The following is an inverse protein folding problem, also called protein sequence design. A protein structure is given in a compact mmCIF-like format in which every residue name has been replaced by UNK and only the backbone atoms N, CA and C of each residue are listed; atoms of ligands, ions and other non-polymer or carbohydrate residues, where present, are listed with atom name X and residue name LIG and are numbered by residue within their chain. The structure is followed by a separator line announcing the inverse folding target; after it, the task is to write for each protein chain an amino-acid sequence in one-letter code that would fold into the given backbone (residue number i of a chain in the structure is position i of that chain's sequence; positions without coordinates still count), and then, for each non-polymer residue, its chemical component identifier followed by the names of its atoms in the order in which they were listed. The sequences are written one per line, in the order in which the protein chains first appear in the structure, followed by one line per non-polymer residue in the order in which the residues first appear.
data_IF_532533194873
#
_entry.id   IF_532533194873
#
_cell.length_a   1.000
_cell.length_b   1.000
_cell.length_c   1.000
_cell.angle_alpha   90.00
_cell.angle_beta   90.00
_cell.angle_gamma   90.00
#
_symmetry.space_group_name_H-M   'P 1'
#
loop_
_entity.id
_entity.type
_entity.pdbx_description
1 polymer ?
#
# COMPACT_ATOMS: atom_id res chain seq x y z
N UNK A 1 -20.43 16.24 -26.10
CA UNK A 1 -18.87 16.65 -25.47
C UNK A 1 -18.51 14.93 -24.48
N UNK A 2 -18.43 14.16 -25.21
CA UNK A 2 -17.61 12.74 -24.09
C UNK A 2 -16.75 13.34 -23.61
N UNK A 3 -17.65 13.06 -22.45
CA UNK A 3 -16.38 12.87 -21.00
C UNK A 3 -15.33 12.02 -21.41
N UNK A 4 -14.36 12.19 -21.65
CA UNK A 4 -13.14 11.50 -21.61
C UNK A 4 -12.96 11.07 -20.15
N UNK A 5 -13.86 9.81 -19.71
CA UNK A 5 -13.39 9.34 -17.84
C UNK A 5 -11.89 9.18 -18.66
N UNK A 6 -11.36 9.90 -17.67
CA UNK A 6 -9.74 9.77 -16.81
C UNK A 6 -9.83 7.96 -16.29
N UNK A 7 -8.96 7.79 -16.85
CA UNK A 7 -8.37 6.15 -16.55
C UNK A 7 -7.42 6.38 -15.11
N UNK A 8 -8.08 6.75 -13.96
CA UNK A 8 -6.88 6.98 -12.95
C UNK A 8 -6.58 5.79 -12.28
N UNK A 9 -5.29 5.74 -11.38
CA UNK A 9 -5.18 4.48 -11.00
C UNK A 9 -4.33 5.10 -9.53
N UNK A 10 -5.04 4.68 -8.42
CA UNK A 10 -4.31 4.85 -6.67
C UNK A 10 -3.74 3.93 -6.55
N UNK A 11 -2.88 3.92 -5.56
CA UNK A 11 -1.48 2.77 -5.54
C UNK A 11 -1.61 3.46 -3.87
N UNK A 12 -1.69 2.53 -2.86
CA UNK A 12 -1.33 2.39 -1.21
C UNK A 12 0.32 2.27 -1.49
N UNK A 13 0.51 2.54 -0.55
CA UNK A 13 1.99 2.40 -0.14
C UNK A 13 2.61 1.57 0.44
N UNK A 14 1.76 1.67 2.06
CA UNK A 14 2.64 0.48 3.07
C UNK A 14 1.37 -0.84 2.26
N UNK A 15 2.88 -2.11 2.71
CA UNK A 15 2.07 -3.41 1.85
C UNK A 15 2.11 -3.31 0.93
N UNK A 16 2.12 -2.59 -0.03
CA UNK A 16 2.13 -2.32 -1.47
C UNK A 16 3.13 -1.85 -1.99
N UNK A 17 3.85 -1.11 -2.05
CA UNK A 17 5.38 -0.29 -2.62
C UNK A 17 6.60 -0.38 -1.27
N UNK A 18 6.18 -0.37 -0.06
CA UNK A 18 6.52 -0.47 1.47
C UNK A 18 6.94 -1.97 1.93
N UNK A 19 7.56 -2.24 2.14
CA UNK A 19 7.81 -3.68 3.25
C UNK A 19 7.55 -2.95 4.91
N UNK A 20 6.83 -2.67 4.92
CA UNK A 20 6.47 -2.24 6.72
C UNK A 20 6.72 -3.64 7.56
N UNK A 21 6.10 -4.47 7.32
CA UNK A 21 5.87 -5.21 7.99
C UNK A 21 6.68 -6.35 8.59
N UNK A 22 7.46 -6.45 7.48
CA UNK A 22 8.80 -7.27 7.19
C UNK A 22 10.02 -6.98 7.92
N UNK A 23 10.07 -5.00 8.47
CA UNK A 23 10.70 -4.10 9.13
C UNK A 23 10.92 -3.91 10.59
N UNK A 24 9.70 -4.93 10.92
CA UNK A 24 8.96 -4.78 12.38
C UNK A 24 10.26 -5.81 12.87
N UNK A 25 10.91 -7.16 12.58
CA UNK A 25 11.21 -8.11 13.22
C UNK A 25 12.63 -7.42 14.20
N UNK A 26 13.61 -6.44 13.89
CA UNK A 26 14.98 -6.27 14.03
C UNK A 26 14.44 -5.55 15.91
N UNK A 27 13.26 -5.10 15.77
CA UNK A 27 13.04 -4.29 17.03
C UNK A 27 11.94 -4.34 17.85
N UNK A 28 11.29 -5.87 17.79
CA UNK A 28 10.80 -6.48 18.46
C UNK A 28 11.56 -8.27 18.94
N UNK A 29 12.40 -8.61 18.25
CA UNK A 29 12.83 -9.91 18.19
C UNK A 29 13.28 -10.24 20.10
N UNK A 30 13.75 -9.10 20.42
CA UNK A 30 14.05 -9.52 21.91
C UNK A 30 12.65 -9.77 22.52
N UNK A 31 11.66 -9.51 22.73
CA UNK A 31 10.51 -9.59 23.17
C UNK A 31 9.94 -11.37 22.63
N UNK A 32 10.43 -11.29 21.03
CA UNK A 32 9.33 -12.13 20.63
C UNK A 32 10.31 -12.68 19.64
N UNK A 33 11.32 -13.82 20.57
CA UNK A 33 12.53 -14.65 19.37
C UNK A 33 12.30 -15.33 18.26
N UNK A 34 11.13 -15.36 18.62
CA UNK A 34 10.67 -16.58 16.90
C UNK A 34 9.67 -16.34 16.11
N UNK A 35 9.79 -14.67 16.41
CA UNK A 35 8.68 -13.24 15.16
C UNK A 35 8.76 -14.03 14.23
N UNK A 36 8.32 -14.32 13.65
CA UNK A 36 7.81 -14.26 11.85
C UNK A 36 6.18 -13.57 11.31
N UNK A 37 6.11 -12.98 10.55
CA UNK A 37 5.03 -12.43 9.88
C UNK A 37 3.96 -13.41 9.68
N UNK A 38 4.01 -14.34 9.35
CA UNK A 38 3.31 -15.73 9.17
C UNK A 38 2.80 -16.12 10.30
N UNK A 39 3.35 -16.29 11.24
CA UNK A 39 3.08 -16.61 12.33
C UNK A 39 2.09 -15.20 13.32
N UNK A 40 2.71 -14.34 13.31
CA UNK A 40 2.12 -13.39 14.74
C UNK A 40 1.35 -11.86 13.70
N UNK A 41 1.73 -12.03 12.42
CA UNK A 41 0.66 -11.14 11.53
C UNK A 41 -0.28 -11.60 11.21
N UNK A 42 -1.64 -11.83 12.07
CA UNK A 42 -2.78 -12.30 11.72
C UNK A 42 -3.76 -11.32 11.42
N UNK A 43 -3.49 -10.11 11.05
CA UNK A 43 -4.52 -9.06 10.63
C UNK A 43 -4.18 -7.70 10.76
N UNK A 44 -4.95 -7.16 10.31
CA UNK A 44 -4.26 -5.56 10.22
C UNK A 44 -3.72 -4.59 11.07
N UNK A 45 -4.25 -4.89 12.41
CA UNK A 45 -4.05 -4.71 13.70
C UNK A 45 -3.20 -5.29 14.62
N UNK A 46 -2.24 -6.14 14.17
CA UNK A 46 -1.35 -7.58 14.47
C UNK A 46 -2.14 -7.63 15.90
N UNK A 47 -3.45 -7.90 16.21
CA UNK A 47 -4.22 -8.37 17.27
C UNK A 47 -3.96 -9.67 17.65
N UNK A 48 -2.65 -10.53 17.19
CA UNK A 48 -2.19 -11.87 18.46
C UNK A 48 -0.66 -10.52 19.22
N UNK A 49 -0.06 -9.77 18.37
CA UNK A 49 1.00 -9.64 19.08
C UNK A 49 0.60 -8.12 20.21
N UNK A 50 -0.85 -7.56 19.70
CA UNK A 50 -1.19 -6.90 20.72
C UNK A 50 -1.98 -7.15 22.03
N UNK A 51 -2.51 -8.68 22.14
CA UNK A 51 -3.10 -9.73 23.12
C UNK A 51 -1.78 -10.45 23.52
N UNK A 52 -0.91 -10.60 23.64
CA UNK A 52 0.15 -11.60 23.86
C UNK A 52 1.26 -10.78 24.35
N UNK A 53 1.71 -9.62 23.39
CA UNK A 53 3.15 -9.21 23.56
C UNK A 53 2.39 -7.44 23.40
N UNK A 54 2.24 -6.85 24.30
CA UNK A 54 1.79 -5.68 24.38
C UNK A 54 2.92 -4.84 24.32
N UNK A 55 3.90 -4.84 24.96
CA UNK A 55 5.26 -4.20 24.67
C UNK A 55 5.96 -3.61 23.35
N UNK A 56 5.51 -5.47 22.94
CA UNK A 56 6.37 -5.42 21.48
C UNK A 56 5.43 -4.27 20.77
N UNK A 57 3.80 -4.82 21.04
CA UNK A 57 2.71 -4.02 19.83
C UNK A 57 3.36 -2.29 19.83
N UNK A 58 3.26 -1.93 21.57
CA UNK A 58 3.80 -0.59 21.56
C UNK A 58 4.64 -0.20 21.08
N UNK A 59 6.05 -1.02 20.71
CA UNK A 59 6.93 -0.54 19.94
C UNK A 59 7.18 -0.53 18.70
N UNK A 60 6.02 -1.04 18.30
CA UNK A 60 5.55 -1.44 16.70
C UNK A 60 4.81 -0.08 16.24
N UNK A 61 4.06 -0.04 17.39
CA UNK A 61 3.21 1.73 17.17
C UNK A 61 3.93 2.57 17.30
N UNK A 62 4.78 2.69 18.20
CA UNK A 62 6.01 4.67 17.94
C UNK A 62 7.21 4.10 16.61
N UNK A 63 6.92 3.41 15.78
CA UNK A 63 7.23 3.20 14.60
C UNK A 63 6.85 3.92 13.30
N UNK A 64 5.25 3.72 13.73
CA UNK A 64 4.30 4.06 12.80
C UNK A 64 4.38 5.72 12.43
N UNK A 65 5.07 5.83 13.86
CA UNK A 65 5.44 8.19 13.78
C UNK A 65 6.87 8.31 14.01
N UNK A 66 7.67 7.19 13.88
CA UNK A 66 9.24 7.36 13.75
C UNK A 66 9.09 7.51 12.35
N UNK A 67 10.03 8.80 12.06
CA UNK A 67 10.61 9.62 10.60
C UNK A 67 11.68 8.87 10.55
N UNK A 68 12.85 8.18 10.94
CA UNK A 68 14.06 7.25 10.72
C UNK A 68 13.58 5.90 10.29
N UNK A 69 12.55 5.21 10.47
CA UNK A 69 11.73 3.99 10.48
C UNK A 69 11.15 4.32 9.24
N UNK A 70 10.10 5.35 8.91
CA UNK A 70 9.25 5.61 7.88
C UNK A 70 10.43 5.81 6.45
N UNK A 71 11.14 6.31 6.79
CA UNK A 71 11.92 6.71 5.83
C UNK A 71 13.40 5.73 5.10
N UNK A 72 13.45 4.90 6.36
CA UNK A 72 14.16 3.23 5.48
C UNK A 72 13.47 2.22 5.51
N UNK A 73 12.12 2.68 5.26
CA UNK A 73 11.63 1.34 4.62
C UNK A 73 11.87 1.11 3.26
N UNK A 74 12.46 0.07 3.04
CA UNK A 74 12.77 -0.93 1.67
C UNK A 74 11.60 -1.05 1.10
N UNK A 75 11.35 -1.23 -0.03
CA UNK A 75 10.73 -1.09 -1.13
C UNK A 75 10.23 -2.52 -1.68
N UNK A 76 9.49 -3.25 -1.69
CA UNK A 76 9.40 -4.22 -2.20
C UNK A 76 10.06 -4.77 -3.61
N UNK A 77 10.12 -5.97 -3.72
CA UNK A 77 11.04 -6.31 -4.97
C UNK A 77 10.14 -5.84 -6.44
N UNK A 78 10.56 -5.46 -7.32
CA UNK A 78 10.60 -5.16 -8.76
C UNK A 78 9.42 -4.04 -8.52
N UNK A 79 9.64 -3.29 -7.37
CA UNK A 79 8.43 -1.92 -7.14
C UNK A 79 9.10 -0.96 -8.55
N UNK A 80 10.25 -0.17 -8.53
CA UNK A 80 11.00 0.49 -8.79
C UNK A 80 10.81 -0.16 -11.04
N UNK A 81 10.75 -1.38 -11.28
CA UNK A 81 10.57 -1.44 -12.41
C UNK A 81 8.68 -2.09 -12.74
N UNK A 82 7.76 -1.96 -11.89
CA UNK A 82 6.31 -2.10 -12.20
C UNK A 82 6.18 -0.68 -12.30
N UNK A 83 6.84 0.54 -11.23
CA UNK A 83 6.39 1.84 -11.46
C UNK A 83 6.68 2.05 -12.99
N UNK A 84 8.37 1.71 -13.90
CA UNK A 84 8.46 2.10 -14.54
C UNK A 84 7.32 1.57 -16.00
N UNK A 85 7.16 0.10 -15.63
CA UNK A 85 5.82 -0.64 -16.49
C UNK A 85 4.61 -0.09 -16.57
N UNK A 86 3.98 0.68 -15.88
CA UNK A 86 3.30 1.47 -15.41
C UNK A 86 2.75 2.74 -15.82
N UNK A 87 3.92 3.34 -15.48
CA UNK A 87 4.42 4.82 -16.24
C UNK A 87 4.06 4.74 -17.68
N UNK A 88 4.56 4.30 -18.36
CA UNK A 88 5.26 3.78 -19.77
C UNK A 88 3.79 3.22 -20.34
N UNK A 89 2.54 2.40 -19.56
CA UNK A 89 1.59 1.97 -20.30
C UNK A 89 0.50 3.02 -20.02
N UNK A 90 0.63 3.62 -19.02
CA UNK A 90 -0.45 4.85 -18.36
C UNK A 90 -0.38 6.30 -19.01
N UNK A 91 0.91 6.87 -19.83
CA UNK A 91 1.81 7.96 -20.12
C UNK A 91 0.39 8.71 -20.85
N UNK A 92 -0.34 8.61 -21.53
CA UNK A 92 -1.26 9.48 -22.07
C UNK A 92 -2.79 8.57 -21.90
N UNK A 93 -2.86 7.90 -20.61
CA UNK A 93 -4.57 7.08 -20.84
C UNK A 93 -5.05 7.72 -19.09
N UNK A 94 -4.43 8.34 -18.34
CA UNK A 94 -4.90 9.23 -16.91
C UNK A 94 -3.51 9.16 -16.27
N UNK A 95 -4.29 9.54 -14.81
CA UNK A 95 -3.25 9.83 -13.95
C UNK A 95 -2.62 8.61 -12.75
N UNK A 96 -1.23 8.48 -12.44
CA UNK A 96 -0.89 7.78 -11.07
C UNK A 96 -1.03 8.36 -9.74
N UNK A 97 -2.04 8.16 -8.77
CA UNK A 97 -1.68 8.93 -7.82
C UNK A 97 -1.55 7.56 -6.92
N UNK A 98 0.09 8.26 -5.77
CA UNK A 98 0.18 7.27 -4.82
C UNK A 98 -0.43 7.90 -3.63
N UNK A 99 -1.22 7.16 -2.96
CA UNK A 99 -1.66 7.90 -1.74
C UNK A 99 -1.25 6.86 -0.55
N UNK A 100 -0.60 7.51 0.73
CA UNK A 100 -0.62 6.65 1.84
C UNK A 100 -1.31 7.25 2.98
N UNK A 101 -1.95 7.04 4.41
CA UNK A 101 -1.81 7.67 5.45
C UNK A 101 -0.94 7.74 6.52
N UNK A 102 -0.57 8.61 7.17
CA UNK A 102 0.25 8.95 8.72
C UNK A 102 -0.94 9.39 9.77
N UNK A 103 -0.33 8.59 10.54
CA UNK A 103 -0.36 8.72 11.75
C UNK A 103 -0.65 10.37 12.49
N UNK A 104 0.75 10.52 12.26
CA UNK A 104 1.21 12.04 12.83
C UNK A 104 1.55 12.77 11.45
N UNK A 105 1.65 14.06 11.50
CA UNK A 105 2.49 14.64 10.60
C UNK A 105 3.45 15.23 10.73
N UNK A 106 4.02 16.63 10.70
CA UNK A 106 5.33 16.73 10.55
C UNK A 106 6.73 16.05 9.92
N UNK A 107 7.56 15.60 10.88
CA UNK A 107 8.56 15.15 10.56
C UNK A 107 8.56 13.50 9.58
N UNK A 108 7.49 12.78 10.13
CA UNK A 108 7.09 11.57 9.81
C UNK A 108 6.26 12.38 8.18
N UNK A 109 5.48 13.06 7.83
CA UNK A 109 4.63 13.89 6.89
C UNK A 109 6.00 13.89 5.96
N UNK A 110 7.21 14.67 6.15
CA UNK A 110 8.65 14.52 5.39
C UNK A 110 9.74 13.86 5.12
N UNK A 111 9.36 12.91 6.36
CA UNK A 111 10.17 11.66 5.87
C UNK A 111 9.28 10.75 4.73
N UNK A 112 8.25 10.56 4.84
CA UNK A 112 7.18 9.90 3.57
C UNK A 112 7.07 10.43 2.49
N UNK A 113 7.36 11.52 2.19
CA UNK A 113 7.36 12.57 1.16
C UNK A 113 8.74 12.22 0.38
N UNK A 114 9.59 12.67 1.41
CA UNK A 114 11.14 12.55 0.47
C UNK A 114 11.05 10.79 0.33
N UNK A 115 10.74 9.79 0.61
CA UNK A 115 10.30 8.31 0.13
C UNK A 115 9.98 7.91 -1.17
N UNK A 116 9.03 8.82 -1.48
CA UNK A 116 8.16 8.91 -2.20
C UNK A 116 8.60 9.26 -3.59
N UNK A 117 9.37 10.63 -3.21
CA UNK A 117 9.98 11.44 -4.14
C UNK A 117 11.43 11.03 -4.64
N UNK A 118 11.80 9.50 -3.73
CA UNK A 118 12.86 9.21 -4.37
C UNK A 118 12.23 7.65 -5.23
N UNK A 119 11.16 7.37 -4.69
CA UNK A 119 10.26 6.49 -5.55
C UNK A 119 10.18 7.02 -7.22
N UNK A 120 9.64 8.13 -7.02
CA UNK A 120 9.44 8.66 -8.82
C UNK A 120 10.48 9.61 -9.47
N UNK A 121 11.45 9.49 -8.62
CA UNK A 121 13.18 9.57 -9.25
C UNK A 121 13.74 8.38 -9.71
N UNK A 122 13.45 7.61 -8.72
CA UNK A 122 14.36 6.05 -9.37
C UNK A 122 13.40 5.54 -10.61
N UNK A 123 12.46 5.56 -10.41
CA UNK A 123 10.97 5.12 -11.80
C UNK A 123 10.85 6.25 -12.43
N UNK A 124 11.65 7.36 -12.52
CA UNK A 124 11.64 8.16 -13.83
C UNK A 124 10.21 8.22 -14.40
N UNK A 125 9.05 7.97 -13.20
CA UNK A 125 7.57 8.44 -13.55
C UNK A 125 6.90 9.28 -12.64
N UNK A 126 6.27 10.47 -13.51
CA UNK A 126 5.57 11.36 -12.86
C UNK A 126 4.21 10.51 -11.89
N UNK A 127 4.57 10.94 -11.05
CA UNK A 127 2.86 10.67 -10.16
C UNK A 127 2.57 11.55 -9.06
N UNK A 128 0.79 11.45 -8.90
CA UNK A 128 0.35 12.42 -7.91
C UNK A 128 1.31 12.11 -6.34
N UNK A 129 1.41 12.68 -5.56
CA UNK A 129 1.51 12.16 -4.04
C UNK A 129 0.36 12.57 -3.24
N UNK A 130 -0.56 11.81 -2.92
CA UNK A 130 -1.33 12.50 -1.64
C UNK A 130 -1.01 11.65 -0.66
N UNK A 131 -0.52 12.62 0.67
CA UNK A 131 -0.24 11.61 2.11
C UNK A 131 -1.55 12.31 2.73
N UNK A 132 -2.60 11.73 3.68
CA UNK A 132 -3.47 12.01 4.66
C UNK A 132 -2.78 11.79 5.56
N UNK A 133 -3.07 12.61 7.00
CA UNK A 133 -2.58 12.75 8.02
C UNK A 133 -3.47 12.51 9.42
N UNK A 134 -3.20 11.82 10.68
CA UNK A 134 -3.99 12.37 11.46
C UNK A 134 -5.50 11.08 11.41
N UNK A 135 -6.79 11.57 12.17
CA UNK A 135 -7.98 10.57 12.05
C UNK A 135 -8.97 11.16 10.48
N UNK A 136 -8.41 12.14 9.99
CA UNK A 136 -8.83 12.36 8.24
C UNK A 136 -8.55 10.84 7.71
N UNK A 137 -9.70 10.01 7.47
CA UNK A 137 -8.99 8.51 7.20
C UNK A 137 -9.37 8.91 5.34
N UNK A 138 -7.91 8.30 4.77
CA UNK A 138 -7.67 8.17 3.56
C UNK A 138 -9.15 8.06 2.88
N UNK A 139 -9.27 9.76 2.01
CA UNK A 139 -10.60 9.36 0.90
C UNK A 139 -9.99 8.92 -0.03
N UNK A 140 -10.55 7.42 -0.59
CA UNK A 140 -10.37 6.81 -1.68
C UNK A 140 -11.32 7.78 -2.65
N UNK A 141 -10.63 8.91 -3.50
CA UNK A 141 -11.44 9.00 -4.84
C UNK A 141 -12.23 7.94 -5.65
N UNK A 142 -13.00 8.97 -6.54
CA UNK A 142 -13.45 7.81 -7.40
C UNK A 142 -12.21 7.35 -8.45
N UNK A 143 -11.63 6.59 -8.35
CA UNK A 143 -10.78 5.75 -8.84
C UNK A 143 -11.13 4.73 -9.81
N UNK A 144 -10.49 4.52 -11.31
CA UNK A 144 -10.87 3.39 -12.06
C UNK A 144 -10.09 2.35 -11.49
N UNK A 145 -8.66 2.17 -11.17
CA UNK A 145 -8.13 1.27 -10.81
C UNK A 145 -7.51 1.52 -9.07
N UNK A 146 -8.11 0.78 -8.44
CA UNK A 146 -7.53 0.55 -6.70
C UNK A 146 -6.42 -0.36 -6.62
N UNK A 147 -5.64 0.04 -5.98
CA UNK A 147 -4.03 -1.12 -5.55
C UNK A 147 -4.03 -0.93 -4.50
N UNK A 148 -3.86 -1.81 -3.29
CA UNK A 148 -4.33 -2.09 -2.09
C UNK A 148 -4.38 -3.39 -1.31
N UNK A 149 -3.21 -3.32 -0.32
CA UNK A 149 -3.25 -4.44 0.68
C UNK A 149 -4.90 -4.56 1.65
N UNK A 150 -5.12 -3.08 1.79
CA UNK A 150 -6.47 -3.18 2.92
C UNK A 150 -7.61 -4.01 2.15
N UNK A 151 -8.28 -4.53 2.57
CA UNK A 151 -9.21 -5.42 2.29
C UNK A 151 -10.74 -4.20 2.65
N UNK A 152 -10.63 -3.59 3.76
CA UNK A 152 -11.88 -2.45 4.01
C UNK A 152 -11.73 -1.43 3.31
N UNK A 153 -10.55 -0.76 2.77
CA UNK A 153 -10.17 -0.18 2.01
C UNK A 153 -11.29 -0.29 0.37
N UNK A 154 -10.56 -1.26 -0.22
CA UNK A 154 -10.82 -2.04 -1.35
C UNK A 154 -12.62 -1.96 -1.03
N UNK A 155 -12.86 -2.53 0.02
CA UNK A 155 -14.45 -2.96 0.03
C UNK A 155 -15.51 -1.26 0.13
N UNK A 156 -14.61 -0.44 0.25
CA UNK A 156 -15.42 1.24 0.70
C UNK A 156 -14.71 1.68 -0.74
N UNK A 157 -14.17 1.46 -1.60
CA UNK A 157 -14.23 2.16 -2.83
C UNK A 157 -15.23 1.99 -3.88
N UNK A 158 -15.26 2.29 -4.89
CA UNK A 158 -16.09 2.59 -5.97
C UNK A 158 -14.88 2.52 -7.27
N UNK A 159 -14.13 1.52 -7.02
CA UNK A 159 -12.92 1.68 -8.26
C UNK A 159 -13.76 0.55 -9.23
N UNK A 160 -13.70 0.49 -10.32
CA UNK A 160 -14.17 -0.68 -11.36
C UNK A 160 -12.81 -1.89 -11.31
N UNK A 161 -12.28 -1.59 -11.09
CA UNK A 161 -10.73 -2.55 -11.17
C UNK A 161 -10.27 -2.55 -9.23
N UNK A 162 -10.10 -3.61 -9.05
CA UNK A 162 -9.89 -3.43 -7.41
C UNK A 162 -8.55 -4.92 -7.27
N UNK A 163 -7.47 -4.05 -6.89
CA UNK A 163 -6.19 -5.33 -6.93
C UNK A 163 -5.62 -5.36 -5.08
N UNK A 164 -6.01 -6.95 -4.42
CA UNK A 164 -5.48 -7.18 -3.38
C UNK A 164 -4.20 -7.31 -3.62
N UNK A 165 -2.97 -7.11 -2.91
CA UNK A 165 -2.06 -7.26 -2.84
C UNK A 165 -2.01 -8.39 -1.80
N UNK A 166 -1.30 -9.63 -1.99
CA UNK A 166 -1.37 -10.86 -1.03
C UNK A 166 -0.47 -10.52 0.29
N UNK A 167 -0.90 -10.42 1.68
CA UNK A 167 0.11 -10.35 2.16
C UNK A 167 -0.49 -10.86 3.90
N UNK A 168 0.55 -11.36 4.98
CA UNK A 168 0.10 -11.92 5.88
C UNK A 168 -1.04 -11.69 6.58
N UNK A 169 -1.52 -10.15 6.89
CA UNK A 169 -2.46 -10.19 7.20
C UNK A 169 -3.85 -9.89 6.68
N UNK A 170 -3.68 -10.34 5.31
CA UNK A 170 -5.14 -10.12 4.36
C UNK A 170 -5.36 -11.50 3.90
N UNK A 171 -4.41 -12.47 4.35
CA UNK A 171 -4.00 -14.09 3.83
C UNK A 171 -5.64 -14.73 3.10
N UNK A 172 -6.27 -14.88 3.63
CA UNK A 172 -7.86 -15.39 4.29
C UNK A 172 -8.89 -14.95 3.16
N UNK A 173 -8.39 -13.87 2.86
CA UNK A 173 -9.47 -13.06 1.68
C UNK A 173 -9.11 -13.15 0.28
N UNK A 174 -10.53 -13.53 -0.29
CA UNK A 174 -10.31 -13.53 -1.90
C UNK A 174 -11.03 -12.57 -2.61
N UNK A 175 -10.87 -12.22 -4.09
CA UNK A 175 -11.92 -11.36 -4.45
C UNK A 175 -13.22 -11.46 -4.13
N UNK A 176 -13.46 -12.43 -3.78
CA UNK A 176 -15.11 -12.16 -3.76
C UNK A 176 -15.63 -11.16 -2.12
N UNK A 177 -14.35 -11.23 -1.69
CA UNK A 177 -14.75 -10.24 0.02
C UNK A 177 -14.44 -8.60 -0.29
N UNK A 178 -14.12 -8.35 -1.70
CA UNK A 178 -13.56 -6.75 -1.77
C UNK A 178 -14.72 -5.87 -2.29
N UNK A 179 -15.73 -5.87 -2.21
CA UNK A 179 -17.10 -5.62 -2.57
C UNK A 179 -17.06 -5.40 -4.46
N UNK A 180 -17.96 -4.69 -4.26
CA UNK A 180 -18.39 -4.47 -5.46
C UNK A 180 -17.36 -3.56 -6.41
N UNK A 181 -17.33 -4.19 -7.75
CA UNK A 181 -16.53 -3.72 -8.67
C UNK A 181 -16.59 -4.44 -10.31
N UNK A 182 -16.22 -4.14 -11.24
CA UNK A 182 -16.52 -4.36 -12.60
C UNK A 182 -15.21 -5.97 -12.55
N UNK A 183 -14.18 -5.83 -11.86
CA UNK A 183 -13.45 -7.02 -11.56
C UNK A 183 -12.46 -6.81 -10.29
N UNK A 184 -12.34 -7.91 -9.97
CA UNK A 184 -11.11 -8.03 -8.82
C UNK A 184 -10.52 -8.77 -9.23
N UNK A 185 -8.65 -8.81 -8.48
CA UNK A 185 -8.39 -9.10 -8.28
C UNK A 185 -7.07 -9.40 -6.90
N UNK A 186 -7.29 -11.00 -6.61
CA UNK A 186 -5.86 -11.17 -5.74
C UNK A 186 -4.42 -11.34 -6.31
N UNK A 187 -3.61 -11.03 -5.97
CA UNK A 187 -2.20 -10.71 -6.42
C UNK A 187 -0.78 -10.93 -5.54
N UNK A 188 0.36 -11.65 -6.08
CA UNK A 188 1.40 -11.75 -4.66
C UNK A 188 2.29 -10.04 -4.58
N UNK A 189 2.16 -9.87 -5.87
CA UNK A 189 2.78 -8.31 -5.69
C UNK A 189 2.12 -7.08 -6.67
N UNK A 190 2.83 -6.28 -6.00
CA UNK A 190 2.62 -4.67 -7.24
C UNK A 190 2.87 -5.17 -8.88
N UNK A 191 4.06 -5.68 -9.36
CA UNK A 191 4.52 -6.06 -10.07
C UNK A 191 3.30 -6.97 -11.00
N UNK A 192 3.04 -7.96 -10.32
CA UNK A 192 2.36 -8.52 -10.66
C UNK A 192 0.18 -8.33 -11.45
N UNK A 193 0.44 -6.93 -10.41
CA UNK A 193 -0.92 -6.13 -10.75
C UNK A 193 -0.51 -5.38 -11.96
N UNK A 194 0.31 -4.41 -12.30
CA UNK A 194 0.69 -3.79 -13.07
C UNK A 194 0.78 -4.87 -14.36
N UNK A 195 0.92 -5.99 -14.36
CA UNK A 195 1.14 -7.10 -15.36
C UNK A 195 -0.37 -7.13 -15.95
N UNK A 196 -0.95 -7.67 -15.26
CA UNK A 196 -2.56 -8.30 -14.95
C UNK A 196 -3.10 -6.46 -15.34
N UNK A 197 -2.80 -5.54 -15.04
CA UNK A 197 -3.70 -4.28 -15.54
C UNK A 197 -3.67 -4.19 -16.76
N UNK A 198 -2.04 -4.18 -17.60
CA UNK A 198 -1.45 -4.16 -18.97
C UNK A 198 -2.37 -5.06 -19.64
N UNK A 199 -3.10 -6.09 -19.22
CA UNK A 199 -3.74 -7.30 -19.76
C UNK A 199 -5.02 -6.67 -19.92
N UNK A 200 -5.44 -5.92 -19.28
CA UNK A 200 -7.55 -5.68 -19.39
C UNK A 200 -7.23 -4.62 -20.40
N UNK A 201 -8.70 -4.83 -21.32
CA UNK A 201 -9.01 -3.71 -22.43
C UNK A 201 -9.73 -2.98 -21.55
N UNK A 202 -9.40 -1.61 -21.71
CA UNK A 202 -10.16 -0.54 -21.02
C UNK A 202 -11.10 -0.01 -21.96
#
# INVERSE_FOLDING_TARGET
MSDMYKKDIEIDVDGVLADMDGNYTPYIIDIIPDFTEEKYITGWSMPLVAEKYPEAFKRVQNLWVNPDFIYSLPKFEKVIEGMKELGLFYKDKGQITVHTHLFDGGPVYESRYRWLEELREESNVDFNINISVGEHKKTLETTKILIEDSVRNLQKSNADYKFLIRRCHNRDFTEKDLGESKESFVVASFYDAVQKIKSIKF
#
